data_IF_117670326801
#
_entry.id   IF_117670326801
#
_cell.length_a   1.000
_cell.length_b   1.000
_cell.length_c   1.000
_cell.angle_alpha   90.00
_cell.angle_beta   90.00
_cell.angle_gamma   90.00
#
_symmetry.space_group_name_H-M   'P 1'
#
loop_
_entity.id
_entity.type
_entity.pdbx_description
1 polymer ?
#
# COMPACT_ATOMS: atom_id res chain seq x y z
N UNK A 1 14.93 36.98 -56.80
CA UNK A 1 14.43 36.07 -58.10
C UNK A 1 15.67 35.14 -57.79
N UNK A 2 15.09 34.00 -56.81
CA UNK A 2 15.55 32.58 -56.87
C UNK A 2 14.19 31.57 -56.45
N UNK A 3 13.38 31.10 -57.28
CA UNK A 3 12.44 30.17 -56.81
C UNK A 3 12.52 29.18 -56.36
N UNK A 4 11.60 28.79 -55.31
CA UNK A 4 11.55 27.25 -54.39
C UNK A 4 11.11 26.44 -55.19
N UNK A 5 11.27 25.41 -56.13
CA UNK A 5 10.55 24.74 -56.45
C UNK A 5 10.03 23.74 -55.26
N UNK A 6 8.89 23.49 -55.71
CA UNK A 6 8.18 22.46 -54.80
C UNK A 6 8.05 21.03 -55.49
N UNK A 7 9.01 20.23 -54.41
CA UNK A 7 8.92 18.77 -55.35
C UNK A 7 7.47 17.70 -54.23
N UNK A 8 6.58 17.84 -54.85
CA UNK A 8 5.94 16.69 -53.98
C UNK A 8 6.24 15.21 -53.91
N UNK A 9 6.40 14.62 -52.73
CA UNK A 9 7.00 13.33 -52.82
C UNK A 9 5.34 12.62 -52.19
N UNK A 10 4.87 12.32 -53.19
CA UNK A 10 3.81 10.96 -52.86
C UNK A 10 4.45 9.82 -52.29
N UNK A 11 4.60 9.53 -50.88
CA UNK A 11 5.15 8.55 -49.88
C UNK A 11 4.00 7.31 -49.72
N UNK A 12 3.82 6.47 -50.12
CA UNK A 12 2.68 5.55 -50.12
C UNK A 12 2.90 5.23 -48.16
N UNK A 13 1.26 4.79 -47.97
CA UNK A 13 1.14 4.32 -46.55
C UNK A 13 2.01 3.07 -46.42
N UNK A 14 2.97 2.93 -44.90
CA UNK A 14 3.15 1.74 -44.17
C UNK A 14 3.31 2.67 -42.87
N UNK A 15 1.97 2.09 -41.86
CA UNK A 15 1.81 2.18 -40.56
C UNK A 15 3.47 1.19 -39.96
N UNK A 16 4.04 1.14 -40.10
CA UNK A 16 5.16 0.68 -39.20
C UNK A 16 4.99 1.01 -37.90
N UNK A 17 4.40 0.66 -37.35
CA UNK A 17 4.18 0.72 -35.53
C UNK A 17 5.79 0.19 -35.42
N UNK A 18 6.22 1.18 -35.07
CA UNK A 18 8.21 0.65 -34.75
C UNK A 18 7.99 0.10 -33.43
N UNK A 19 9.02 -1.05 -33.40
CA UNK A 19 8.79 -2.07 -32.06
C UNK A 19 8.85 -0.95 -31.05
N UNK A 20 8.17 -1.65 -29.78
CA UNK A 20 8.53 -0.82 -28.52
C UNK A 20 9.94 -1.47 -27.91
N UNK A 21 10.53 -0.62 -28.35
CA UNK A 21 12.02 -1.00 -27.30
C UNK A 21 11.76 -1.03 -25.74
N UNK A 22 12.04 -2.60 -25.67
CA UNK A 22 12.21 -3.20 -24.59
C UNK A 22 13.20 -2.71 -24.06
N UNK A 23 12.93 -2.17 -22.75
CA UNK A 23 14.39 -1.48 -21.71
C UNK A 23 15.46 -2.37 -21.74
N UNK A 24 16.73 -2.30 -22.08
CA UNK A 24 17.65 -2.56 -21.84
C UNK A 24 18.20 -3.41 -20.41
N UNK A 25 19.08 -4.32 -20.43
CA UNK A 25 19.65 -4.85 -19.15
C UNK A 25 19.67 -3.39 -17.87
N UNK A 26 18.81 -3.88 -17.29
CA UNK A 26 18.47 -2.67 -15.81
C UNK A 26 19.38 -3.35 -14.71
N UNK A 27 20.66 -2.58 -14.00
CA UNK A 27 21.25 -3.55 -12.70
C UNK A 27 21.00 -2.32 -11.61
N UNK A 28 20.38 -2.61 -10.63
CA UNK A 28 19.97 -2.02 -9.68
C UNK A 28 21.38 -2.07 -8.59
N UNK A 29 21.81 -0.67 -9.05
CA UNK A 29 23.02 -0.56 -7.30
C UNK A 29 23.12 0.12 -6.21
N UNK A 30 20.80 -0.19 -6.08
CA UNK A 30 20.49 -0.09 -4.97
C UNK A 30 21.23 -0.47 -3.51
N UNK A 31 21.50 -1.43 -3.59
CA UNK A 31 21.83 -2.83 -2.69
C UNK A 31 23.25 -1.79 -1.72
N UNK A 32 24.18 -1.68 -2.92
CA UNK A 32 25.54 -1.25 -2.88
C UNK A 32 25.98 0.16 -2.36
N UNK A 33 24.89 0.70 -2.64
CA UNK A 33 24.56 2.44 -2.66
C UNK A 33 24.59 2.20 -0.88
N UNK A 34 23.18 1.36 -0.74
CA UNK A 34 22.72 1.11 0.99
C UNK A 34 23.82 1.16 1.88
N UNK A 35 24.69 0.06 1.24
CA UNK A 35 26.11 -0.62 1.82
C UNK A 35 26.66 0.50 2.62
N UNK A 36 27.55 1.12 1.33
CA UNK A 36 28.41 2.20 1.85
C UNK A 36 28.14 3.36 2.25
N UNK A 37 26.16 3.62 2.50
CA UNK A 37 26.03 4.91 2.70
C UNK A 37 24.99 4.20 4.47
N UNK A 38 25.62 3.37 4.91
CA UNK A 38 25.17 2.92 6.11
C UNK A 38 25.99 3.14 6.65
N UNK A 39 26.79 2.71 6.83
CA UNK A 39 28.69 3.02 8.04
C UNK A 39 28.66 3.96 8.12
N UNK A 40 28.95 5.35 7.17
CA UNK A 40 28.86 7.05 7.75
C UNK A 40 28.03 6.86 8.04
N UNK A 41 26.36 7.01 8.20
CA UNK A 41 25.07 7.20 8.46
C UNK A 41 25.46 6.88 9.73
N UNK A 42 25.64 5.58 10.08
CA UNK A 42 25.71 4.75 11.68
C UNK A 42 26.17 5.40 12.46
N UNK A 43 27.65 5.57 12.16
CA UNK A 43 28.30 6.79 12.87
C UNK A 43 27.96 7.75 13.20
N UNK A 44 27.22 8.48 12.39
CA UNK A 44 26.74 9.91 12.06
C UNK A 44 25.27 9.88 12.85
N UNK A 45 23.98 8.97 13.14
CA UNK A 45 23.34 8.58 13.41
C UNK A 45 23.74 8.11 14.91
N UNK A 46 24.93 7.56 15.59
CA UNK A 46 24.96 7.00 16.83
C UNK A 46 25.43 7.99 17.10
N UNK A 47 26.44 8.97 17.01
CA UNK A 47 27.24 10.54 17.20
C UNK A 47 25.15 11.54 17.77
N UNK A 48 24.49 11.15 17.05
CA UNK A 48 23.27 11.90 17.20
C UNK A 48 22.07 11.18 18.10
N UNK A 49 22.28 9.98 18.40
CA UNK A 49 21.81 9.10 19.13
C UNK A 49 22.23 9.51 21.22
N UNK A 50 23.69 9.48 21.22
CA UNK A 50 24.37 10.57 22.05
C UNK A 50 23.87 11.38 22.52
N UNK A 51 24.02 12.44 22.07
CA UNK A 51 23.32 13.29 21.96
C UNK A 51 22.00 13.73 22.81
N UNK A 52 21.39 12.76 22.20
CA UNK A 52 19.41 12.97 22.70
C UNK A 52 19.70 12.12 23.77
N UNK A 53 20.87 11.15 24.40
CA UNK A 53 20.80 10.25 25.32
C UNK A 53 21.13 11.42 26.82
N UNK A 54 21.73 11.87 26.34
CA UNK A 54 22.81 13.21 27.07
C UNK A 54 21.45 14.49 27.16
N UNK A 55 20.85 14.73 26.28
CA UNK A 55 19.94 15.63 26.59
C UNK A 55 18.72 14.83 27.51
N UNK A 56 18.16 14.13 27.53
CA UNK A 56 17.23 12.97 28.23
C UNK A 56 17.82 13.07 29.95
N UNK A 57 18.98 12.53 29.90
CA UNK A 57 19.54 12.67 31.47
C UNK A 57 19.60 14.04 31.63
N UNK A 58 20.03 15.20 31.18
CA UNK A 58 19.67 16.38 31.64
C UNK A 58 18.62 17.06 32.01
N UNK A 59 17.89 16.90 31.56
CA UNK A 59 16.04 17.02 31.41
C UNK A 59 15.77 16.19 32.72
N UNK A 60 16.07 14.58 32.86
CA UNK A 60 15.85 14.29 33.94
C UNK A 60 15.93 14.48 35.39
N UNK A 61 17.34 15.51 35.39
CA UNK A 61 17.73 15.55 36.77
C UNK A 61 18.00 17.42 36.95
N UNK A 62 17.01 18.05 36.19
CA UNK A 62 17.15 19.66 36.28
C UNK A 62 16.72 20.50 37.54
N UNK A 63 17.49 21.22 38.09
CA UNK A 63 17.26 22.08 39.16
C UNK A 63 17.11 23.34 39.17
N UNK A 64 16.25 24.15 39.70
CA UNK A 64 15.93 25.23 39.73
C UNK A 64 17.39 26.04 40.58
N UNK A 65 17.89 25.50 41.19
CA UNK A 65 19.27 25.32 41.87
C UNK A 65 20.51 25.83 41.10
N UNK A 66 21.30 26.36 41.24
CA UNK A 66 22.26 26.85 40.23
C UNK A 66 23.45 25.57 40.23
N UNK A 67 23.95 25.84 41.73
CA UNK A 67 25.04 24.64 41.90
C UNK A 67 24.67 23.39 41.70
N UNK A 68 23.60 22.70 42.30
CA UNK A 68 23.23 21.76 42.10
C UNK A 68 22.93 21.59 40.47
N UNK A 69 22.34 22.53 39.41
CA UNK A 69 22.34 22.06 38.28
C UNK A 69 23.23 21.90 37.34
N UNK A 70 24.88 22.76 37.87
CA UNK A 70 26.24 22.87 37.39
C UNK A 70 26.63 21.48 37.77
N UNK A 71 26.32 21.04 38.65
CA UNK A 71 26.95 19.47 39.25
C UNK A 71 26.56 18.54 38.01
N UNK A 72 25.17 18.89 37.86
CA UNK A 72 24.64 17.58 37.42
C UNK A 72 24.49 17.54 35.95
N UNK A 73 24.83 19.15 35.27
CA UNK A 73 25.40 18.92 34.08
C UNK A 73 27.09 18.29 33.71
N UNK A 74 27.29 18.56 34.89
CA UNK A 74 29.14 18.32 34.55
C UNK A 74 29.04 16.12 34.91
N UNK A 75 28.20 15.98 35.89
CA UNK A 75 27.76 14.66 36.40
C UNK A 75 27.37 13.64 34.99
N UNK A 76 26.71 14.54 33.84
CA UNK A 76 25.87 13.72 32.62
C UNK A 76 27.16 14.30 31.53
N UNK A 77 28.01 14.87 31.61
CA UNK A 77 28.90 15.20 30.33
C UNK A 77 30.39 15.78 31.02
N UNK A 78 31.21 15.31 30.95
CA UNK A 78 32.87 15.74 31.81
C UNK A 78 32.86 16.91 30.24
N UNK A 79 33.12 18.26 30.84
CA UNK A 79 33.63 19.37 30.56
C UNK A 79 35.40 19.14 30.42
N UNK A 80 35.89 19.91 28.94
CA UNK A 80 36.84 19.97 29.11
C UNK A 80 37.92 21.19 29.48
N UNK A 81 38.72 20.82 30.36
CA UNK A 81 39.29 21.96 30.92
C UNK A 81 39.45 22.91 30.39
N UNK A 82 39.16 24.17 30.34
CA UNK A 82 39.73 25.66 29.93
C UNK A 82 41.21 25.48 29.83
N UNK A 83 42.19 25.48 30.29
CA UNK A 83 43.37 25.21 30.30
C UNK A 83 43.86 25.06 28.75
N UNK A 84 43.45 23.82 28.50
CA UNK A 84 43.80 22.93 27.54
C UNK A 84 43.01 23.16 25.64
N UNK A 85 42.44 24.70 26.10
CA UNK A 85 41.77 25.39 24.78
C UNK A 85 41.96 26.85 24.53
N UNK A 86 42.87 26.99 23.90
CA UNK A 86 43.13 28.43 23.68
C UNK A 86 42.59 29.30 22.28
N UNK A 87 42.05 28.42 21.19
CA UNK A 87 40.90 28.27 20.26
C UNK A 87 40.14 28.12 20.38
N UNK A 88 38.80 28.69 19.94
CA UNK A 88 37.21 27.68 19.66
C UNK A 88 37.10 27.14 18.65
N UNK A 89 37.34 25.81 19.06
CA UNK A 89 36.80 24.76 17.81
C UNK A 89 36.07 24.78 16.54
N UNK A 90 35.21 25.69 16.57
CA UNK A 90 34.55 25.70 15.71
C UNK A 90 34.73 26.97 14.72
N UNK A 91 35.06 27.79 15.27
CA UNK A 91 35.30 28.79 14.29
C UNK A 91 36.78 29.42 14.20
N UNK A 92 37.96 28.28 15.21
CA UNK A 92 39.47 29.28 15.66
C UNK A 92 40.06 30.40 15.52
N UNK A 93 38.85 31.19 16.43
CA UNK A 93 39.22 32.30 16.56
C UNK A 93 39.68 31.95 18.33
N UNK A 94 40.62 33.02 18.73
CA UNK A 94 41.11 33.03 20.00
C UNK A 94 40.32 33.60 20.95
N UNK A 95 40.39 32.71 22.13
CA UNK A 95 39.75 33.18 23.41
C UNK A 95 40.39 34.17 23.62
N UNK A 96 39.73 35.24 24.51
CA UNK A 96 40.68 36.53 25.12
C UNK A 96 39.03 37.64 26.03
N UNK A 97 39.63 39.07 27.17
CA UNK A 97 38.65 38.80 27.55
C UNK A 97 37.05 39.46 26.79
N UNK A 98 36.87 39.51 26.07
CA UNK A 98 35.73 39.74 25.18
C UNK A 98 34.98 38.45 24.49
N UNK A 99 35.71 37.49 23.80
CA UNK A 99 35.76 36.33 23.58
C UNK A 99 35.79 35.34 24.51
N UNK A 100 34.68 34.66 25.35
CA UNK A 100 35.12 33.97 26.79
C UNK A 100 34.71 32.60 26.17
N UNK A 101 35.03 31.83 27.03
CA UNK A 101 34.99 30.49 26.91
C UNK A 101 33.69 30.11 28.03
N UNK A 102 32.83 29.18 26.50
CA UNK A 102 31.95 28.18 27.52
C UNK A 102 31.77 26.99 26.88
N UNK A 103 31.15 25.98 27.85
CA UNK A 103 31.05 24.86 27.69
C UNK A 103 29.60 24.17 26.76
N UNK A 104 29.61 23.82 26.36
CA UNK A 104 28.39 22.77 25.52
C UNK A 104 27.83 21.52 26.71
N UNK A 105 26.41 22.15 26.82
CA UNK A 105 26.35 21.07 27.61
C UNK A 105 25.86 19.94 27.02
N UNK A 106 25.88 19.32 25.52
CA UNK A 106 26.19 17.92 25.50
C UNK A 106 27.05 17.38 24.89
N UNK A 107 27.84 18.03 25.34
CA UNK A 107 29.62 17.40 24.45
C UNK A 107 30.38 17.52 25.51
N UNK A 108 30.54 18.60 25.96
CA UNK A 108 31.65 19.45 27.50
C UNK A 108 32.71 20.09 26.32
N UNK A 109 32.75 19.98 25.02
CA UNK A 109 33.58 20.88 24.16
C UNK A 109 33.48 22.64 24.52
N UNK A 110 34.65 23.37 24.53
CA UNK A 110 34.70 24.79 24.75
C UNK A 110 34.52 25.13 23.37
N UNK A 111 33.52 26.52 23.48
CA UNK A 111 33.23 27.14 22.61
C UNK A 111 33.29 28.85 23.18
N UNK A 112 32.94 29.92 21.90
CA UNK A 112 32.98 30.74 22.00
C UNK A 112 30.84 31.57 21.89
N UNK A 113 30.83 32.27 22.35
CA UNK A 113 29.70 32.73 22.12
C UNK A 113 28.63 33.03 20.65
N UNK A 114 29.40 33.17 20.08
CA UNK A 114 29.45 33.33 18.54
C UNK A 114 28.55 31.88 17.93
N UNK A 115 29.74 30.97 18.92
CA UNK A 115 29.39 29.21 18.22
C UNK A 115 28.76 28.41 18.89
N UNK A 116 28.06 29.08 19.68
CA UNK A 116 27.19 28.19 20.56
C UNK A 116 25.66 28.93 20.52
N UNK A 117 24.49 28.05 20.64
CA UNK A 117 23.05 28.16 20.85
C UNK A 117 22.80 28.10 21.52
N UNK A 118 21.34 28.57 22.00
CA UNK A 118 20.50 28.41 23.23
C UNK A 118 19.43 27.32 22.37
N UNK A 119 19.24 25.80 23.10
CA UNK A 119 18.71 25.07 22.91
C UNK A 119 17.68 25.30 24.13
N UNK A 120 16.03 25.89 23.75
CA UNK A 120 14.84 25.53 24.67
C UNK A 120 14.43 24.12 25.31
N UNK A 121 13.87 24.12 26.37
CA UNK A 121 13.31 22.80 27.02
C UNK A 121 12.58 22.04 26.02
N UNK A 122 11.63 23.42 25.33
CA UNK A 122 10.55 23.07 24.91
C UNK A 122 10.92 22.30 23.34
N UNK A 123 12.06 22.81 22.85
CA UNK A 123 12.76 21.55 21.52
C UNK A 123 13.36 20.46 22.39
N UNK A 124 13.93 21.03 23.63
CA UNK A 124 14.53 19.80 23.52
C UNK A 124 13.69 18.26 24.05
N UNK A 125 12.37 18.53 24.48
CA UNK A 125 11.35 17.82 24.45
C UNK A 125 11.06 16.88 23.34
N UNK A 126 10.73 18.01 21.89
CA UNK A 126 10.67 17.72 20.86
C UNK A 126 11.45 16.19 20.26
N UNK A 127 12.46 16.78 20.53
CA UNK A 127 13.80 15.93 20.12
C UNK A 127 13.72 14.53 20.97
N UNK A 128 13.44 14.67 22.39
CA UNK A 128 13.22 13.40 23.09
C UNK A 128 12.13 11.91 22.92
N UNK A 129 12.12 10.88 22.95
CA UNK A 129 11.37 10.08 22.83
C UNK A 129 10.51 9.57 23.92
N UNK A 130 10.51 10.31 25.21
CA UNK A 130 10.21 10.14 26.44
C UNK A 130 8.82 11.53 26.37
N UNK A 131 7.75 11.32 26.85
CA UNK A 131 6.76 12.25 27.18
C UNK A 131 7.40 13.02 27.96
N UNK A 132 7.08 14.33 28.14
CA UNK A 132 7.35 15.40 29.12
C UNK A 132 6.36 15.30 30.71
N UNK A 133 7.35 15.19 31.45
CA UNK A 133 6.22 15.19 32.50
C UNK A 133 6.01 17.07 32.43
N UNK A 134 4.89 16.95 32.74
CA UNK A 134 3.88 18.20 32.42
C UNK A 134 5.08 19.37 33.91
N UNK A 135 5.29 18.90 35.29
CA UNK A 135 6.02 19.57 35.91
C UNK A 135 7.44 20.25 34.94
N UNK A 136 7.91 19.55 34.20
CA UNK A 136 9.12 20.28 33.66
C UNK A 136 8.57 21.53 32.80
N UNK A 137 7.37 21.74 32.02
CA UNK A 137 7.01 22.32 31.34
C UNK A 137 6.12 23.97 31.74
N UNK A 138 6.05 23.52 33.26
CA UNK A 138 5.61 24.68 34.33
C UNK A 138 6.65 25.55 34.68
N UNK A 139 7.80 25.06 34.96
CA UNK A 139 9.08 25.86 35.61
C UNK A 139 9.65 26.78 34.65
N UNK A 140 10.09 28.06 34.71
CA UNK A 140 11.27 28.79 33.92
C UNK A 140 12.54 28.12 34.17
N UNK A 141 13.07 27.30 33.48
CA UNK A 141 13.77 26.56 33.41
C UNK A 141 14.82 27.62 32.50
N UNK A 142 16.32 27.58 32.84
CA UNK A 142 16.90 28.24 31.85
C UNK A 142 17.40 26.88 30.52
N UNK A 143 17.70 27.93 29.15
CA UNK A 143 17.80 26.76 28.18
C UNK A 143 19.53 25.97 28.11
N UNK A 144 19.32 24.78 27.73
CA UNK A 144 20.76 24.55 27.71
C UNK A 144 21.57 25.53 26.32
N UNK A 145 22.72 25.33 26.66
CA UNK A 145 24.08 26.18 26.22
C UNK A 145 24.23 25.31 24.95
N UNK A 146 24.28 25.06 23.86
CA UNK A 146 25.29 23.78 22.78
C UNK A 146 25.86 24.28 21.72
N UNK A 147 26.79 23.95 21.65
CA UNK A 147 27.98 24.19 20.74
C UNK A 147 26.97 24.37 19.29
N UNK A 148 27.61 25.19 17.99
CA UNK A 148 26.87 24.94 16.94
C UNK A 148 26.87 23.43 16.27
N UNK A 149 28.08 22.55 15.91
CA UNK A 149 27.92 21.56 15.91
C UNK A 149 27.18 20.63 16.48
N UNK A 150 26.71 20.52 17.86
CA UNK A 150 25.59 19.83 18.47
C UNK A 150 24.28 20.19 17.76
N UNK A 151 24.13 21.66 18.06
CA UNK A 151 22.88 22.50 17.39
C UNK A 151 22.40 21.68 15.48
N UNK A 152 23.59 21.48 15.10
CA UNK A 152 23.17 20.95 13.53
C UNK A 152 23.01 19.72 13.44
N UNK A 153 23.37 18.82 14.41
CA UNK A 153 23.40 17.27 14.56
C UNK A 153 21.50 17.17 14.79
N UNK A 154 21.54 18.15 16.28
CA UNK A 154 19.65 18.12 16.70
C UNK A 154 19.24 18.49 15.77
N UNK A 155 19.28 19.44 14.94
CA UNK A 155 18.46 20.07 13.69
C UNK A 155 18.03 18.76 13.04
N UNK A 156 19.36 18.74 12.40
CA UNK A 156 19.10 17.50 11.33
C UNK A 156 18.02 16.03 11.97
N UNK A 157 18.07 16.20 13.15
CA UNK A 157 17.10 14.79 14.08
C UNK A 157 15.86 15.33 13.90
N UNK A 158 15.64 16.44 14.37
CA UNK A 158 14.45 17.29 14.39
C UNK A 158 13.90 17.00 13.45
N UNK A 159 14.59 17.35 11.84
CA UNK A 159 13.97 17.59 10.22
C UNK A 159 13.29 15.90 9.93
N UNK A 160 14.14 15.09 10.82
CA UNK A 160 13.90 13.35 10.24
C UNK A 160 12.94 12.93 11.56
N UNK A 161 12.38 13.37 12.86
CA UNK A 161 11.46 13.16 13.40
C UNK A 161 10.41 13.62 12.97
N UNK A 162 10.40 14.95 12.56
CA UNK A 162 9.17 15.63 11.92
C UNK A 162 8.55 15.12 10.53
N UNK A 163 10.18 14.64 9.61
CA UNK A 163 9.90 14.16 8.46
C UNK A 163 9.23 12.78 8.50
N UNK A 164 9.09 11.99 9.77
CA UNK A 164 8.80 10.84 9.84
C UNK A 164 6.91 10.60 10.12
N UNK A 165 6.88 12.09 11.04
CA UNK A 165 5.34 11.78 11.42
C UNK A 165 4.91 12.54 10.67
N UNK A 166 5.52 13.67 9.47
CA UNK A 166 4.90 14.28 8.75
C UNK A 166 4.45 13.70 7.62
N UNK A 167 3.39 12.60 7.29
CA UNK A 167 2.63 12.17 6.42
C UNK A 167 2.54 12.89 5.31
N UNK A 168 3.11 12.71 4.15
CA UNK A 168 2.82 14.21 3.30
C UNK A 168 1.10 14.11 2.73
N UNK A 169 0.43 15.21 2.67
CA UNK A 169 -0.46 14.78 2.22
C UNK A 169 -0.82 14.70 0.90
N UNK A 170 -0.02 14.15 0.02
CA UNK A 170 -0.01 13.76 -1.42
C UNK A 170 0.23 11.96 -1.76
N UNK A 171 0.61 11.86 -0.18
CA UNK A 171 0.48 10.42 0.16
C UNK A 171 -0.58 9.96 1.13
N UNK A 172 -1.31 10.83 1.38
CA UNK A 172 -2.90 10.59 1.96
C UNK A 172 -4.22 10.36 0.67
N UNK A 173 -4.04 11.20 -0.31
CA UNK A 173 -4.23 11.39 -1.37
C UNK A 173 -4.06 9.70 -2.52
N UNK A 174 -2.79 9.66 -2.48
CA UNK A 174 -2.74 8.74 -3.19
C UNK A 174 -2.84 7.59 -2.68
N UNK A 175 -3.02 7.05 -1.52
CA UNK A 175 -3.61 6.24 -0.80
C UNK A 175 -5.20 5.75 -0.74
N UNK A 176 -5.61 6.85 -0.83
CA UNK A 176 -7.11 6.83 -1.16
C UNK A 176 -7.23 6.74 -2.69
N UNK A 177 -6.89 6.99 -3.76
CA UNK A 177 -6.56 6.66 -5.12
C UNK A 177 -6.26 5.08 -5.45
N UNK A 178 -5.66 4.54 -4.59
CA UNK A 178 -5.24 3.24 -4.67
C UNK A 178 -6.28 2.28 -4.12
N UNK A 179 -7.18 2.71 -2.81
CA UNK A 179 -8.21 2.26 -2.17
C UNK A 179 -9.30 1.72 -3.52
N UNK A 180 -10.01 3.33 -4.04
CA UNK A 180 -10.79 3.55 -4.75
C UNK A 180 -10.37 2.55 -6.08
N UNK A 181 -9.43 2.16 -6.87
CA UNK A 181 -9.17 1.25 -7.65
C UNK A 181 -8.79 0.18 -7.30
N UNK A 182 -8.45 -0.49 -6.25
CA UNK A 182 -8.93 -1.82 -5.92
C UNK A 182 -10.00 -1.99 -5.51
N UNK A 183 -11.11 -1.04 -4.87
CA UNK A 183 -12.35 -1.33 -4.72
C UNK A 183 -13.01 -1.24 -6.49
N UNK A 184 -12.62 -0.64 -7.34
CA UNK A 184 -13.12 -1.07 -8.73
C UNK A 184 -12.56 -2.45 -9.45
N UNK A 185 -11.41 -2.46 -9.15
CA UNK A 185 -11.47 -4.38 -9.32
C UNK A 185 -11.79 -5.10 -8.75
N UNK A 186 -12.21 -5.05 -7.90
CA UNK A 186 -13.15 -6.43 -7.37
C UNK A 186 -14.36 -6.35 -7.79
N UNK A 187 -15.39 -5.23 -7.69
CA UNK A 187 -16.45 -4.94 -7.60
C UNK A 187 -16.41 -5.04 -9.63
N UNK A 188 -15.46 -4.65 -10.65
CA UNK A 188 -15.50 -5.21 -12.46
C UNK A 188 -15.02 -6.93 -12.21
N UNK A 189 -15.03 -7.50 -11.34
CA UNK A 189 -14.56 -9.04 -11.36
C UNK A 189 -15.89 -9.55 -11.04
N UNK A 190 -16.88 -8.78 -10.46
CA UNK A 190 -18.19 -9.51 -9.89
C UNK A 190 -19.24 -8.92 -10.62
N UNK A 191 -18.61 -7.54 -11.58
CA UNK A 191 -19.78 -7.66 -12.42
C UNK A 191 -19.44 -8.51 -13.61
N UNK A 192 -18.36 -8.49 -14.06
CA UNK A 192 -18.27 -9.31 -15.35
C UNK A 192 -18.68 -10.27 -15.34
N UNK A 193 -18.68 -11.40 -13.87
CA UNK A 193 -19.53 -12.49 -13.79
C UNK A 193 -20.99 -12.44 -13.57
N UNK A 194 -21.77 -11.60 -13.19
CA UNK A 194 -23.27 -10.76 -13.23
C UNK A 194 -23.63 -11.01 -14.55
N UNK A 195 -22.57 -10.34 -15.66
CA UNK A 195 -22.57 -10.35 -17.00
C UNK A 195 -22.74 -11.66 -17.75
N UNK A 196 -21.42 -12.21 -17.50
CA UNK A 196 -21.88 -13.65 -17.78
C UNK A 196 -23.16 -13.75 -17.74
N UNK A 197 -23.69 -14.39 -16.74
CA UNK A 197 -24.67 -15.27 -16.23
C UNK A 197 -25.98 -15.17 -16.96
N UNK A 198 -25.69 -13.41 -16.68
CA UNK A 198 -26.98 -12.98 -17.48
C UNK A 198 -27.31 -13.06 -19.16
N UNK A 199 -25.87 -12.72 -19.85
CA UNK A 199 -25.89 -12.86 -20.98
C UNK A 199 -25.85 -15.06 -21.68
N UNK A 200 -25.77 -15.59 -20.25
CA UNK A 200 -26.10 -16.62 -21.07
C UNK A 200 -27.45 -17.69 -20.65
N UNK A 201 -28.45 -16.33 -19.77
CA UNK A 201 -30.16 -16.65 -19.81
C UNK A 201 -30.00 -17.54 -18.15
N UNK A 202 -29.10 -17.52 -17.27
CA UNK A 202 -28.79 -17.99 -16.17
C UNK A 202 -30.16 -17.59 -15.23
N UNK A 203 -30.49 -17.92 -13.97
CA UNK A 203 -31.18 -16.93 -13.49
C UNK A 203 -30.51 -16.52 -11.65
N UNK A 204 -28.99 -16.87 -11.68
CA UNK A 204 -28.26 -16.77 -10.45
C UNK A 204 -27.95 -15.61 -9.94
N UNK A 205 -28.19 -14.36 -10.87
CA UNK A 205 -28.21 -12.85 -10.67
C UNK A 205 -29.17 -11.97 -11.09
N UNK A 206 -29.78 -11.04 -10.59
CA UNK A 206 -30.75 -9.86 -11.02
C UNK A 206 -30.36 -9.00 -11.52
N UNK A 207 -31.21 -8.71 -12.81
CA UNK A 207 -30.44 -7.62 -13.32
C UNK A 207 -30.88 -6.31 -13.03
N UNK A 208 -31.47 -6.23 -12.06
CA UNK A 208 -31.30 -4.84 -11.19
C UNK A 208 -30.06 -4.65 -10.20
N UNK A 209 -29.65 -5.85 -9.97
CA UNK A 209 -28.30 -5.83 -9.55
C UNK A 209 -27.30 -5.50 -9.92
N UNK A 210 -27.29 -6.34 -11.13
CA UNK A 210 -25.73 -5.97 -12.28
C UNK A 210 -26.13 -4.65 -12.86
N UNK A 211 -27.56 -3.83 -12.73
CA UNK A 211 -27.28 -2.43 -13.11
C UNK A 211 -26.80 -1.35 -12.47
N UNK A 212 -27.41 -1.82 -10.73
CA UNK A 212 -26.61 -1.34 -10.06
C UNK A 212 -25.60 -1.20 -9.80
N UNK A 213 -24.38 -2.05 -9.80
CA UNK A 213 -23.29 -2.93 -9.64
C UNK A 213 -22.67 -2.11 -10.80
N UNK A 214 -23.10 -2.03 -12.16
CA UNK A 214 -22.74 -1.14 -13.25
C UNK A 214 -22.62 0.37 -13.05
N UNK A 215 -23.64 0.79 -12.11
CA UNK A 215 -23.65 2.74 -12.03
C UNK A 215 -22.76 2.79 -10.40
N UNK A 216 -22.46 2.05 -9.56
CA UNK A 216 -21.16 2.23 -8.61
C UNK A 216 -20.08 2.13 -9.64
N UNK A 217 -19.78 0.88 -10.56
CA UNK A 217 -18.84 1.02 -11.32
C UNK A 217 -18.63 2.27 -12.26
N UNK A 218 -18.96 3.07 -12.22
CA UNK A 218 -18.94 4.71 -13.05
C UNK A 218 -18.75 5.95 -12.13
N UNK A 219 -19.35 5.39 -10.88
CA UNK A 219 -19.03 6.70 -9.50
C UNK A 219 -18.09 6.29 -8.93
N UNK A 220 -17.02 5.09 -9.15
CA UNK A 220 -16.19 4.79 -8.92
C UNK A 220 -14.95 5.32 -9.76
N UNK A 221 -15.14 5.70 -11.13
CA UNK A 221 -14.47 5.64 -12.30
C UNK A 221 -14.45 7.42 -11.94
N UNK A 222 -15.23 7.98 -11.76
CA UNK A 222 -15.57 9.47 -11.51
C UNK A 222 -14.60 9.91 -10.14
N UNK A 223 -14.88 9.38 -9.23
CA UNK A 223 -14.44 9.29 -7.44
C UNK A 223 -12.58 9.14 -8.02
N UNK A 224 -11.97 8.26 -8.67
CA UNK A 224 -10.77 8.24 -8.98
C UNK A 224 -10.26 9.24 -9.85
N UNK A 225 -11.01 9.68 -11.28
CA UNK A 225 -10.55 11.22 -11.63
C UNK A 225 -10.84 12.01 -11.18
N UNK A 226 -11.42 12.21 -10.12
CA UNK A 226 -11.55 14.04 -9.26
C UNK A 226 -10.28 13.87 -8.04
N UNK A 227 -9.77 12.73 -7.36
CA UNK A 227 -8.63 12.04 -7.07
C UNK A 227 -7.58 12.70 -7.49
N UNK A 228 -7.14 11.77 -8.53
CA UNK A 228 -6.23 11.85 -9.59
C UNK A 228 -6.29 13.70 -9.92
N UNK A 229 -6.98 14.20 -10.29
CA UNK A 229 -7.19 15.75 -10.55
C UNK A 229 -6.57 16.64 -9.30
N UNK A 230 -6.84 15.97 -8.20
CA UNK A 230 -6.67 16.87 -6.58
C UNK A 230 -5.37 16.28 -6.39
N UNK A 231 -4.54 15.66 -7.02
CA UNK A 231 -3.20 15.58 -6.88
C UNK A 231 -2.56 16.31 -7.81
N UNK A 232 -2.76 16.37 -9.20
CA UNK A 232 -1.99 17.27 -9.77
C UNK A 232 -2.18 18.64 -9.08
N UNK A 233 -2.90 19.26 -9.06
CA UNK A 233 -3.00 20.71 -8.64
C UNK A 233 -2.42 20.79 -7.25
N UNK A 234 -1.91 19.86 -6.39
CA UNK A 234 -1.76 19.43 -4.63
C UNK A 234 -0.60 20.83 -4.95
N UNK A 235 -0.33 21.59 -3.77
CA UNK A 235 0.16 22.74 -3.79
C UNK A 235 0.77 23.72 -4.71
N UNK A 236 -0.08 23.67 -5.72
CA UNK A 236 -0.33 24.77 -6.71
C UNK A 236 -1.28 26.25 -6.09
N UNK A 237 -1.97 26.13 -5.34
CA UNK A 237 -2.65 27.10 -4.38
C UNK A 237 -2.44 27.55 -3.09
N UNK A 238 -1.01 27.36 -2.85
CA UNK A 238 0.08 28.58 -1.76
C UNK A 238 0.71 28.61 -2.36
N UNK A 239 1.22 30.05 -2.33
CA UNK A 239 2.40 30.81 -2.91
C UNK A 239 3.47 30.50 -3.40
N UNK A 240 3.25 31.18 -4.74
CA UNK A 240 4.59 30.80 -5.84
C UNK A 240 5.93 30.23 -5.25
N UNK A 241 6.20 29.84 -4.21
CA UNK A 241 7.13 29.40 -3.59
C UNK A 241 7.25 27.90 -3.02
N UNK A 242 5.92 27.62 -2.79
CA UNK A 242 5.56 26.06 -2.68
C UNK A 242 5.05 25.10 -3.85
N UNK A 243 4.53 25.79 -4.77
CA UNK A 243 4.41 25.45 -6.26
C UNK A 243 5.13 24.34 -6.46
N UNK A 244 4.58 23.19 -6.94
CA UNK A 244 5.29 21.63 -7.27
C UNK A 244 6.20 22.07 -8.71
N UNK A 245 7.48 21.93 -8.35
CA UNK A 245 8.70 22.00 -9.68
C UNK A 245 9.02 20.49 -9.93
N UNK A 246 10.08 20.25 -11.38
CA UNK A 246 10.79 19.37 -10.81
C UNK A 246 10.53 18.10 -10.93
N UNK A 247 11.11 17.34 -10.09
CA UNK A 247 10.79 15.91 -9.58
C UNK A 247 9.26 16.04 -8.99
N UNK A 248 8.59 16.66 -8.10
CA UNK A 248 7.48 16.77 -8.04
C UNK A 248 6.19 16.47 -8.59
N UNK A 249 6.45 17.49 -9.74
CA UNK A 249 5.21 17.92 -10.46
C UNK A 249 5.48 16.35 -11.32
N UNK A 250 6.30 16.14 -11.93
CA UNK A 250 6.60 14.88 -12.97
C UNK A 250 6.09 13.61 -12.27
N UNK A 251 6.39 13.42 -10.65
CA UNK A 251 5.22 12.89 -9.86
C UNK A 251 3.96 12.84 -9.78
N UNK A 252 3.02 13.66 -9.55
CA UNK A 252 2.03 13.80 -9.85
C UNK A 252 1.44 13.97 -10.82
N UNK A 253 2.00 14.35 -12.01
CA UNK A 253 1.48 14.03 -13.51
C UNK A 253 1.48 12.48 -13.89
N UNK A 254 2.91 11.20 -13.43
CA UNK A 254 2.72 9.94 -13.55
C UNK A 254 1.50 9.45 -12.84
N UNK A 255 1.41 9.89 -11.94
CA UNK A 255 0.03 9.49 -11.26
C UNK A 255 -0.93 9.72 -11.62
N UNK A 256 -1.25 10.73 -12.37
CA UNK A 256 -2.09 11.24 -12.84
C UNK A 256 -2.69 10.56 -14.21
N UNK A 257 -1.53 10.09 -14.53
CA UNK A 257 -2.10 9.61 -16.28
C UNK A 257 -2.39 8.19 -16.46
N UNK A 258 -1.25 7.39 -14.74
CA UNK A 258 -1.85 6.03 -14.33
C UNK A 258 -3.13 5.98 -14.18
N UNK A 259 -3.80 7.03 -13.11
CA UNK A 259 -5.39 6.77 -12.89
C UNK A 259 -6.15 6.79 -14.36
N UNK A 260 -5.83 7.70 -15.16
CA UNK A 260 -6.68 7.86 -16.86
C UNK A 260 -6.15 6.59 -17.44
N UNK A 261 -5.27 6.34 -17.28
CA UNK A 261 -5.48 4.23 -17.99
C UNK A 261 -5.80 3.73 -17.25
N UNK A 262 -5.90 3.33 -15.95
CA UNK A 262 -6.72 2.84 -15.21
C UNK A 262 -8.21 2.88 -16.02
N UNK A 263 -8.63 3.85 -15.43
CA UNK A 263 -9.91 4.03 -16.19
C UNK A 263 -10.75 3.80 -17.85
N UNK A 264 -9.70 3.95 -18.61
CA UNK A 264 -9.77 4.07 -19.83
C UNK A 264 -9.16 2.27 -19.86
N UNK A 265 -8.75 2.17 -19.67
CA UNK A 265 -8.28 0.46 -19.77
C UNK A 265 -9.52 -0.36 -18.92
N UNK A 266 -10.27 -0.23 -17.72
CA UNK A 266 -10.86 -1.18 -17.05
C UNK A 266 -12.15 -0.72 -17.16
N UNK A 267 -12.58 0.54 -17.24
CA UNK A 267 -13.51 1.47 -17.04
C UNK A 267 -14.70 2.36 -17.73
N UNK A 268 -14.07 2.52 -19.14
CA UNK A 268 -14.28 2.74 -19.97
C UNK A 268 -15.21 2.37 -20.93
N UNK A 269 -14.90 0.73 -21.08
CA UNK A 269 -15.63 -0.02 -21.50
C UNK A 269 -16.50 -1.27 -21.21
N UNK A 270 -17.45 -0.39 -20.26
CA UNK A 270 -18.01 -1.63 -19.44
C UNK A 270 -19.18 -2.09 -20.36
N UNK A 271 -19.19 -3.81 -20.48
CA UNK A 271 -20.24 -4.35 -21.15
C UNK A 271 -21.82 -4.38 -20.83
N UNK A 272 -22.29 -3.95 -22.32
CA UNK A 272 -23.99 -3.54 -22.34
C UNK A 272 -24.44 -4.91 -21.81
N UNK A 273 -25.33 -4.21 -20.44
CA UNK A 273 -26.44 -5.83 -20.17
C UNK A 273 -27.31 -5.54 -20.81
N UNK A 274 -28.01 -7.05 -21.13
CA UNK A 274 -29.35 -7.57 -22.11
C UNK A 274 -30.32 -6.53 -21.26
N UNK A 275 -31.12 -6.34 -22.27
CA UNK A 275 -32.43 -5.57 -21.81
C UNK A 275 -33.56 -6.48 -21.37
N UNK A 276 -34.66 -6.16 -20.31
CA UNK A 276 -35.26 -7.21 -19.50
C UNK A 276 -36.10 -8.31 -20.99
N UNK A 277 -36.42 -7.36 -21.85
CA UNK A 277 -36.98 -8.33 -22.63
C UNK A 277 -35.93 -9.55 -23.26
N UNK A 278 -34.96 -9.22 -23.74
CA UNK A 278 -33.89 -9.65 -24.51
C UNK A 278 -33.47 -10.88 -23.02
N UNK A 279 -33.40 -10.91 -22.03
CA UNK A 279 -33.20 -11.40 -20.82
C UNK A 279 -34.59 -12.55 -20.89
N UNK A 280 -35.64 -12.52 -21.25
CA UNK A 280 -36.91 -13.07 -20.77
C UNK A 280 -36.65 -14.16 -21.79
N UNK A 281 -36.14 -13.95 -23.35
CA UNK A 281 -36.31 -14.46 -23.86
C UNK A 281 -34.73 -15.73 -24.06
N UNK A 282 -33.70 -15.27 -23.69
CA UNK A 282 -32.51 -15.92 -23.13
C UNK A 282 -33.16 -17.24 -22.09
N UNK A 283 -33.74 -16.76 -20.91
CA UNK A 283 -34.37 -17.91 -20.19
C UNK A 283 -35.19 -19.15 -20.78
N UNK A 284 -35.99 -18.67 -21.54
CA UNK A 284 -37.28 -19.25 -22.35
C UNK A 284 -36.76 -20.35 -23.21
N UNK A 285 -35.19 -19.48 -23.98
CA UNK A 285 -33.92 -20.72 -24.99
C UNK A 285 -33.99 -21.99 -23.80
N UNK A 286 -33.02 -21.35 -23.03
CA UNK A 286 -32.43 -22.27 -21.74
C UNK A 286 -33.75 -23.25 -21.51
N UNK A 287 -34.55 -22.98 -21.05
CA UNK A 287 -35.63 -23.97 -20.46
C UNK A 287 -36.39 -24.44 -21.25
N UNK A 288 -36.50 -24.75 -22.59
CA UNK A 288 -36.58 -24.98 -23.64
C UNK A 288 -35.68 -26.17 -23.77
N UNK A 289 -34.76 -25.73 -24.32
CA UNK A 289 -33.43 -26.39 -24.38
C UNK A 289 -33.33 -27.45 -23.24
N UNK A 290 -33.27 -27.33 -21.74
CA UNK A 290 -33.38 -28.09 -20.99
C UNK A 290 -34.41 -29.29 -20.79
N UNK A 291 -35.63 -28.85 -21.52
CA UNK A 291 -37.12 -29.55 -21.09
C UNK A 291 -36.87 -30.23 -22.29
N UNK A 292 -36.29 -29.87 -23.69
CA UNK A 292 -36.38 -30.94 -24.98
C UNK A 292 -35.37 -32.21 -24.77
N UNK A 293 -33.84 -31.47 -23.87
CA UNK A 293 -33.13 -32.78 -23.38
C UNK A 293 -33.19 -33.68 -22.49
N UNK A 294 -34.27 -33.19 -21.13
CA UNK A 294 -34.79 -34.52 -20.80
C UNK A 294 -36.28 -35.03 -20.88
N UNK A 295 -36.62 -34.91 -21.93
CA UNK A 295 -37.51 -35.22 -22.70
C UNK A 295 -36.77 -36.39 -23.75
N UNK A 296 -35.67 -36.20 -24.56
CA UNK A 296 -34.76 -37.50 -24.95
C UNK A 296 -34.57 -38.33 -24.17
N UNK A 297 -34.16 -37.81 -22.87
CA UNK A 297 -33.28 -38.40 -22.14
C UNK A 297 -34.15 -39.93 -21.42
N UNK A 298 -35.72 -39.87 -21.40
CA UNK A 298 -37.05 -40.01 -21.06
C UNK A 298 -36.66 -41.75 -21.41
N UNK A 299 -36.53 -41.42 -22.40
CA UNK A 299 -36.46 -42.53 -23.85
C UNK A 299 -35.69 -43.68 -24.50
N UNK A 300 -34.31 -43.99 -23.34
CA UNK A 300 -33.50 -44.40 -24.37
C UNK A 300 -32.74 -45.03 -22.50
N UNK A 301 -32.63 -46.95 -22.51
CA UNK A 301 -31.71 -47.01 -21.50
C UNK A 301 -30.60 -46.92 -22.15
N UNK A 302 -29.50 -46.25 -21.71
CA UNK A 302 -27.88 -46.51 -21.96
C UNK A 302 -27.99 -45.39 -23.23
N UNK A 303 -27.61 -44.19 -22.62
CA UNK A 303 -27.29 -42.67 -23.63
C UNK A 303 -25.60 -42.44 -23.16
N UNK A 304 -24.49 -43.29 -23.32
CA UNK A 304 -23.03 -42.54 -22.96
C UNK A 304 -23.10 -41.38 -23.25
N UNK A 305 -22.96 -40.69 -22.17
CA UNK A 305 -23.23 -39.10 -22.31
C UNK A 305 -21.25 -38.54 -22.81
N UNK A 306 -21.01 -38.41 -24.28
CA UNK A 306 -20.20 -37.14 -24.45
C UNK A 306 -19.99 -35.97 -24.09
N UNK A 307 -19.35 -35.58 -22.79
CA UNK A 307 -18.08 -34.50 -21.89
C UNK A 307 -18.09 -33.90 -22.98
N UNK A 308 -18.46 -32.57 -23.08
CA UNK A 308 -17.34 -31.67 -23.15
C UNK A 308 -16.38 -31.48 -22.19
N UNK A 309 -15.27 -31.40 -22.71
CA UNK A 309 -13.79 -31.51 -21.98
C UNK A 309 -13.85 -30.99 -20.54
N UNK A 310 -14.57 -31.43 -19.27
CA UNK A 310 -15.11 -31.43 -18.19
C UNK A 310 -14.70 -32.74 -17.15
N UNK A 311 -13.62 -33.47 -16.52
CA UNK A 311 -13.87 -34.36 -16.30
C UNK A 311 -14.91 -35.19 -15.49
N UNK A 312 -15.20 -36.14 -15.88
CA UNK A 312 -16.39 -36.87 -14.92
C UNK A 312 -16.24 -37.69 -14.17
N UNK A 313 -16.29 -38.31 -13.30
CA UNK A 313 -16.46 -39.26 -12.29
C UNK A 313 -17.30 -39.92 -13.28
N UNK A 314 -17.28 -41.34 -12.53
CA UNK A 314 -18.37 -42.47 -13.14
C UNK A 314 -18.23 -43.43 -12.06
N UNK A 315 -19.88 -43.68 -12.20
CA UNK A 315 -20.26 -44.66 -11.22
C UNK A 315 -19.91 -46.04 -11.54
N UNK A 316 -18.95 -46.42 -10.97
CA UNK A 316 -18.50 -48.29 -11.06
C UNK A 316 -20.30 -48.59 -9.80
N UNK A 317 -20.58 -49.39 -10.74
CA UNK A 317 -21.72 -50.42 -10.07
C UNK A 317 -21.22 -51.77 -9.21
N UNK A 318 -19.84 -51.44 -8.63
CA UNK A 318 -19.52 -52.33 -7.57
C UNK A 318 -19.09 -51.66 -6.28
N UNK A 319 -19.45 -50.86 -6.15
CA UNK A 319 -18.90 -50.01 -4.48
C UNK A 319 -19.83 -49.35 -3.73
N UNK A 320 -21.25 -49.34 -4.49
CA UNK A 320 -22.45 -48.72 -3.82
C UNK A 320 -22.39 -49.48 -2.48
N UNK A 321 -22.41 -49.49 -1.71
CA UNK A 321 -23.37 -50.32 -0.51
C UNK A 321 -24.71 -49.08 -0.47
N UNK A 322 -25.52 -50.16 -0.49
CA UNK A 322 -26.98 -49.52 -0.59
C UNK A 322 -27.63 -49.38 0.42
N UNK A 323 -27.47 -47.79 1.08
CA UNK A 323 -28.15 -47.38 1.98
C UNK A 323 -29.28 -46.97 2.20
N UNK A 324 -30.34 -47.43 2.89
CA UNK A 324 -31.87 -46.82 2.53
C UNK A 324 -32.22 -44.93 2.80
N UNK A 325 -30.78 -44.67 3.44
CA UNK A 325 -30.36 -43.31 3.56
C UNK A 325 -30.19 -42.57 2.53
N UNK A 326 -31.03 -41.74 1.93
CA UNK A 326 -30.70 -40.75 0.25
C UNK A 326 -29.01 -39.84 0.52
N UNK A 327 -29.05 -39.75 1.87
CA UNK A 327 -28.02 -38.59 2.26
C UNK A 327 -26.98 -39.11 2.40
N UNK A 328 -26.94 -40.32 3.52
CA UNK A 328 -25.69 -40.95 3.66
C UNK A 328 -24.86 -41.94 2.48
N UNK A 329 -26.35 -42.24 1.45
CA UNK A 329 -25.89 -42.54 -0.39
C UNK A 329 -24.94 -42.19 -0.71
N UNK A 330 -25.46 -40.41 -0.84
CA UNK A 330 -25.20 -39.44 -1.25
C UNK A 330 -23.67 -39.02 -0.80
N UNK A 331 -23.77 -39.17 0.32
CA UNK A 331 -22.11 -39.21 1.31
C UNK A 331 -21.15 -40.02 0.17
N UNK A 332 -21.61 -41.75 0.27
CA UNK A 332 -20.35 -42.69 -0.11
C UNK A 332 -20.18 -42.91 -1.77
N UNK A 333 -20.94 -42.01 -2.29
CA UNK A 333 -21.01 -41.36 -3.78
C UNK A 333 -19.49 -40.32 -3.86
N UNK A 334 -19.87 -39.52 -3.20
CA UNK A 334 -19.17 -38.19 -3.09
C UNK A 334 -17.67 -38.48 -2.47
N UNK A 335 -17.39 -39.23 -1.38
CA UNK A 335 -15.98 -40.30 -1.06
C UNK A 335 -15.75 -40.99 -2.42
N UNK A 336 -15.78 -41.66 -3.05
CA UNK A 336 -15.51 -42.26 -4.18
C UNK A 336 -15.45 -41.46 -5.28
N UNK A 337 -15.94 -40.15 -5.54
CA UNK A 337 -15.75 -39.25 -6.76
C UNK A 337 -14.13 -38.31 -6.04
N UNK A 338 -14.04 -38.27 -5.16
CA UNK A 338 -12.75 -37.48 -4.39
C UNK A 338 -11.79 -38.81 -4.28
N UNK A 339 -11.99 -39.97 -4.32
CA UNK A 339 -10.80 -41.24 -4.74
C UNK A 339 -10.74 -40.92 -6.09
N UNK A 340 -11.28 -41.05 -7.27
CA UNK A 340 -11.06 -40.62 -8.34
C UNK A 340 -10.61 -39.22 -8.70
N UNK A 341 -11.04 -38.63 -8.06
CA UNK A 341 -10.12 -37.28 -8.38
C UNK A 341 -8.31 -37.34 -7.76
N UNK A 342 -8.51 -37.68 -6.88
CA UNK A 342 -7.16 -37.76 -6.64
C UNK A 342 -6.61 -38.63 -7.27
N UNK A 343 -6.78 -40.11 -7.72
CA UNK A 343 -6.17 -40.81 -8.70
C UNK A 343 -5.92 -39.93 -9.68
N UNK A 344 -6.74 -39.30 -10.73
CA UNK A 344 -7.03 -38.49 -12.05
C UNK A 344 -6.08 -37.04 -11.45
N UNK A 345 -5.22 -36.60 -10.13
CA UNK A 345 -4.33 -35.39 -9.58
C UNK A 345 -5.27 -34.06 -9.85
N UNK A 346 -6.37 -34.39 -10.12
CA UNK A 346 -7.25 -33.27 -10.50
C UNK A 346 -7.02 -32.35 -8.94
N UNK A 347 -6.70 -31.60 -8.35
CA UNK A 347 -6.68 -30.76 -7.06
C UNK A 347 -7.81 -29.95 -6.67
N UNK A 348 -7.73 -29.30 -7.26
CA UNK A 348 -9.41 -28.62 -7.29
C UNK A 348 -10.87 -28.91 -7.15
N UNK A 349 -10.85 -29.99 -7.99
CA UNK A 349 -11.96 -30.93 -7.50
C UNK A 349 -11.92 -31.36 -6.51
N UNK A 350 -11.06 -32.18 -6.10
CA UNK A 350 -10.03 -32.78 -4.53
C UNK A 350 -11.28 -31.77 -3.60
N UNK A 351 -10.51 -30.32 -3.90
CA UNK A 351 -10.79 -29.09 -2.70
C UNK A 351 -12.38 -29.04 -2.80
N UNK A 352 -13.02 -28.76 -3.87
CA UNK A 352 -14.39 -28.91 -4.16
C UNK A 352 -15.34 -29.73 -3.76
N UNK A 353 -14.86 -30.92 -3.91
CA UNK A 353 -15.82 -32.27 -3.81
C UNK A 353 -15.51 -32.36 -2.16
N UNK A 354 -14.47 -32.19 -1.08
CA UNK A 354 -14.18 -32.13 -0.04
C UNK A 354 -15.24 -31.11 1.20
N UNK A 355 -15.57 -30.36 0.36
CA UNK A 355 -16.48 -29.17 0.88
C UNK A 355 -17.59 -29.40 0.90
N UNK A 356 -18.25 -30.11 -0.36
CA UNK A 356 -19.08 -30.63 -0.39
C UNK A 356 -19.62 -31.58 0.25
N UNK A 357 -18.53 -32.35 0.43
CA UNK A 357 -18.51 -33.85 1.61
C UNK A 357 -19.24 -32.96 3.02
N UNK A 358 -18.39 -32.30 3.51
CA UNK A 358 -18.13 -31.81 4.75
C UNK A 358 -19.64 -31.13 5.02
N UNK A 359 -20.47 -30.45 3.92
CA UNK A 359 -21.52 -29.91 3.93
C UNK A 359 -22.37 -31.41 4.08
N UNK A 360 -22.84 -32.40 3.60
CA UNK A 360 -23.46 -33.37 3.66
C UNK A 360 -22.84 -34.29 4.78
N UNK A 361 -22.18 -34.50 5.26
CA UNK A 361 -22.18 -35.09 6.62
C UNK A 361 -22.96 -34.37 7.78
N UNK A 362 -22.29 -32.51 7.76
CA UNK A 362 -23.11 -31.95 8.89
C UNK A 362 -24.57 -32.15 8.67
N UNK A 363 -24.94 -32.02 7.80
CA UNK A 363 -26.55 -32.41 7.13
C UNK A 363 -27.00 -33.64 7.81
N UNK A 364 -26.14 -34.76 7.24
CA UNK A 364 -26.71 -35.76 7.92
C UNK A 364 -26.49 -36.26 10.17
N UNK A 365 -25.57 -35.58 10.01
CA UNK A 365 -25.67 -35.08 11.75
C UNK A 365 -27.08 -34.34 12.20
N UNK A 366 -27.33 -33.26 11.66
CA UNK A 366 -28.31 -32.18 11.98
C UNK A 366 -29.84 -33.46 11.59
N UNK A 367 -29.79 -34.07 10.92
CA UNK A 367 -31.34 -35.25 10.89
C UNK A 367 -30.85 -36.32 11.93
N UNK A 368 -29.70 -37.02 11.95
CA UNK A 368 -29.77 -37.83 13.35
C UNK A 368 -30.32 -37.13 14.53
N UNK A 369 -29.80 -35.68 14.85
CA UNK A 369 -29.74 -35.37 15.97
C UNK A 369 -31.57 -34.53 16.11
N UNK A 370 -32.13 -35.06 14.88
CA UNK A 370 -33.57 -34.57 14.98
C UNK A 370 -34.59 -35.83 15.10
N UNK A 371 -34.05 -36.89 15.18
CA UNK A 371 -34.72 -38.00 14.93
C UNK A 371 -34.41 -39.30 15.98
N UNK A 372 -34.00 -38.15 17.32
CA UNK A 372 -34.09 -38.65 18.84
C UNK A 372 -34.55 -38.06 19.51
#
# INVERSE_FOLDING_TARGET
>A
MYEYEDDEFEGAGATAVAPKMQPGATRSLTSKFREFRSEKMDSYNTDINKLVIRLEKLMSGISTDAVKRKAHEQAVVSWLDDSLVNLCPSCGCSFNITRRKHHCRLCGAITCNSCSHSLSIADALKLSSKKPSEEILQMNLPDFRVCAPCSERLEHRRQKVEGKTARPIICQFYDKLQQLQSDADALLKDYLKMHSSLCSGESIYDLREAKTTRLYLVQLAEKIEQTSKSILILGTKSNEESAPRGRSLRLQQSIRMSASNFIRDKLMCLPSLPTEMELQTMRQRLQSGISSRLNQAGGSKSARVMQGAGWGTYTTSSAVVETDDPILQQINLVRGYIEQAMEAGRRDEVCSLQENLKLLESAYEQQQNHSV
#
